data_IF_190785214311
#
_entry.id   IF_190785214311
#
_cell.length_a   1.000
_cell.length_b   1.000
_cell.length_c   1.000
_cell.angle_alpha   90.00
_cell.angle_beta   90.00
_cell.angle_gamma   90.00
#
_symmetry.space_group_name_H-M   'P 1'
#
loop_
_entity.id
_entity.type
_entity.pdbx_description
1 polymer ?
#
# COMPACT_ATOMS: atom_id res chain seq x y z
N UNK A 1 -1.41 -0.34 -18.74
CA UNK A 1 -1.06 0.26 -16.96
C UNK A 1 -1.30 -0.78 -15.98
N UNK A 2 -2.32 -1.26 -16.35
CA UNK A 2 -3.15 -2.51 -15.15
C UNK A 2 -2.32 -3.54 -14.98
N UNK A 3 -2.03 -4.05 -16.24
CA UNK A 3 -1.09 -5.47 -16.32
C UNK A 3 0.28 -5.18 -14.81
N UNK A 4 1.22 -3.98 -15.36
CA UNK A 4 2.36 -3.99 -14.26
C UNK A 4 1.77 -3.83 -13.02
N UNK A 5 0.53 -3.07 -12.51
CA UNK A 5 0.52 -3.44 -11.45
C UNK A 5 0.31 -4.72 -10.42
N UNK A 6 -0.46 -5.33 -11.99
CA UNK A 6 -0.67 -7.00 -11.18
C UNK A 6 0.38 -7.39 -10.82
N UNK A 7 1.50 -7.76 -11.72
CA UNK A 7 2.90 -8.20 -11.64
C UNK A 7 3.64 -7.80 -10.91
N UNK A 8 3.30 -6.21 -10.45
CA UNK A 8 3.99 -5.79 -8.81
C UNK A 8 3.74 -6.51 -7.66
N UNK A 9 1.96 -6.68 -7.52
CA UNK A 9 1.19 -7.40 -6.44
C UNK A 9 2.04 -8.95 -6.38
N UNK A 10 1.85 -9.29 -7.56
CA UNK A 10 2.44 -10.93 -7.50
C UNK A 10 4.16 -11.27 -6.68
N UNK A 11 4.80 -10.09 -7.04
CA UNK A 11 5.84 -9.59 -6.61
C UNK A 11 6.26 -9.19 -4.95
N UNK A 12 5.36 -9.14 -4.67
CA UNK A 12 5.05 -8.49 -3.15
C UNK A 12 5.00 -9.69 -1.98
N UNK A 13 6.05 -10.16 -1.14
CA UNK A 13 6.58 -10.24 0.03
C UNK A 13 5.81 -9.78 1.15
N UNK A 14 5.23 -11.03 2.00
CA UNK A 14 4.12 -11.14 3.03
C UNK A 14 4.18 -9.63 3.88
N UNK A 15 5.32 -9.25 4.39
CA UNK A 15 5.36 -7.87 4.76
C UNK A 15 4.74 -7.09 4.30
N UNK A 16 4.80 -7.07 2.73
CA UNK A 16 4.91 -6.03 1.68
C UNK A 16 2.87 -5.40 1.42
N UNK A 17 2.77 -7.05 1.72
CA UNK A 17 1.07 -7.09 1.58
C UNK A 17 0.45 -7.17 2.47
N UNK A 18 0.94 -7.16 3.90
CA UNK A 18 0.22 -7.08 5.27
C UNK A 18 0.23 -5.31 5.07
N UNK A 19 1.73 -4.76 4.82
CA UNK A 19 1.33 -3.41 5.12
C UNK A 19 0.31 -2.61 3.74
N UNK A 20 0.31 -2.90 2.75
CA UNK A 20 -0.75 -2.77 1.63
C UNK A 20 -2.10 -2.73 2.11
N UNK A 21 -2.10 -4.02 2.96
CA UNK A 21 -3.67 -4.12 3.27
C UNK A 21 -4.29 -3.25 4.68
N UNK A 22 -3.11 -3.05 5.41
CA UNK A 22 -3.55 -2.04 6.50
C UNK A 22 -3.81 -0.56 6.02
N UNK A 23 -2.87 -0.74 4.66
CA UNK A 23 -2.87 1.27 4.52
C UNK A 23 -4.52 1.32 4.16
N UNK A 24 -4.67 0.22 3.37
CA UNK A 24 -6.17 0.52 2.19
C UNK A 24 -7.24 0.21 3.16
N UNK A 25 -7.28 -0.20 4.70
CA UNK A 25 -7.93 -0.18 5.61
C UNK A 25 -8.28 1.34 5.81
N UNK A 26 -6.66 1.44 6.13
CA UNK A 26 -6.42 3.04 7.24
C UNK A 26 -6.78 4.25 5.97
N UNK A 27 -6.81 4.23 4.89
CA UNK A 27 -6.61 5.03 4.28
C UNK A 27 -8.01 5.26 2.93
N UNK A 28 -8.90 4.09 3.08
CA UNK A 28 -9.76 4.05 1.94
C UNK A 28 -9.31 4.93 0.48
N UNK A 29 -10.20 5.39 0.38
CA UNK A 29 -9.88 7.01 -0.89
C UNK A 29 -9.40 8.17 -0.31
N UNK A 30 -8.85 7.97 0.79
CA UNK A 30 -8.47 9.76 1.08
C UNK A 30 -7.01 9.01 1.12
N UNK A 31 -6.15 10.53 1.31
CA UNK A 31 -5.19 11.19 0.81
C UNK A 31 -4.38 11.95 2.55
N UNK A 32 -3.90 10.80 3.43
CA UNK A 32 -3.38 11.33 5.30
C UNK A 32 -2.17 10.97 5.38
N UNK A 33 -1.16 11.46 6.51
CA UNK A 33 -0.31 11.25 7.05
C UNK A 33 -0.53 10.40 8.08
N UNK A 34 0.16 9.34 7.91
CA UNK A 34 0.33 7.77 8.65
C UNK A 34 1.39 8.26 9.72
N UNK A 35 1.23 7.21 11.16
CA UNK A 35 1.68 7.49 12.29
C UNK A 35 2.35 5.95 11.66
N UNK A 36 3.86 6.06 11.14
CA UNK A 36 4.57 5.06 10.87
C UNK A 36 5.03 3.86 12.87
N UNK A 37 5.11 5.06 13.17
CA UNK A 37 5.29 4.32 14.77
C UNK A 37 4.33 2.99 14.90
N UNK A 38 3.04 3.74 15.28
CA UNK A 38 1.75 3.26 15.37
C UNK A 38 1.56 1.88 14.47
N UNK A 39 1.95 2.26 13.03
CA UNK A 39 1.17 0.90 12.07
C UNK A 39 2.28 -0.32 12.10
N UNK A 40 4.05 0.45 13.11
CA UNK A 40 4.83 -0.51 12.90
C UNK A 40 4.48 -1.60 14.75
N UNK A 41 3.97 -1.34 15.37
CA UNK A 41 3.43 -1.58 16.62
C UNK A 41 2.46 -2.60 16.24
N UNK A 42 1.34 -2.37 15.78
CA UNK A 42 0.20 -3.76 15.02
C UNK A 42 1.32 -4.12 13.97
N UNK A 43 1.72 -4.07 13.15
CA UNK A 43 2.43 -5.12 12.24
C UNK A 43 4.24 -6.18 12.94
N UNK A 44 3.84 -5.82 14.28
CA UNK A 44 5.26 -6.43 14.77
C UNK A 44 6.53 -5.91 14.31
N UNK A 45 6.73 -4.95 13.53
CA UNK A 45 7.51 -4.57 12.84
C UNK A 45 8.53 -3.69 13.42
N UNK A 46 9.47 -3.14 12.64
CA UNK A 46 10.07 -2.12 13.08
C UNK A 46 9.52 -0.81 12.25
N UNK A 47 9.92 0.38 13.05
CA UNK A 47 9.29 1.83 11.90
C UNK A 47 10.32 1.81 10.52
N UNK A 48 11.40 1.41 11.03
CA UNK A 48 12.59 1.56 9.76
C UNK A 48 12.14 0.26 8.47
N UNK A 49 11.46 -0.69 9.20
CA UNK A 49 10.66 -1.90 7.93
C UNK A 49 9.46 -1.08 7.54
N UNK A 50 8.77 -0.74 8.31
CA UNK A 50 7.60 -0.53 7.54
C UNK A 50 7.21 0.74 6.85
N UNK A 51 8.41 2.13 7.41
CA UNK A 51 8.91 2.95 6.04
C UNK A 51 9.81 2.27 4.65
N UNK A 52 10.58 1.44 4.93
CA UNK A 52 11.15 0.42 3.80
C UNK A 52 10.13 0.20 2.94
N UNK A 53 9.48 -0.74 3.22
CA UNK A 53 7.93 -1.42 3.01
C UNK A 53 7.06 -0.11 1.91
N UNK A 54 6.60 0.77 2.58
CA UNK A 54 5.28 2.04 2.42
C UNK A 54 6.83 2.30 1.01
N UNK A 55 7.84 2.83 1.20
CA UNK A 55 8.68 3.29 -0.14
C UNK A 55 8.50 2.11 -1.12
N UNK A 56 8.93 0.75 -1.13
CA UNK A 56 8.83 -0.06 -2.24
C UNK A 56 7.31 0.11 -2.61
N UNK A 57 6.51 -0.03 -1.92
CA UNK A 57 5.01 0.23 -2.57
C UNK A 57 4.92 1.25 -3.42
N UNK A 58 5.45 2.02 -3.29
CA UNK A 58 5.19 3.75 -4.25
C UNK A 58 6.15 3.70 -5.00
N UNK A 59 7.37 2.53 -5.12
CA UNK A 59 8.22 2.31 -6.31
C UNK A 59 7.40 1.69 -7.12
N UNK A 60 6.37 0.80 -6.71
CA UNK A 60 5.57 -0.65 -7.45
C UNK A 60 4.36 0.32 -8.09
N UNK A 61 4.40 1.58 -7.64
CA UNK A 61 3.18 2.46 -8.00
C UNK A 61 1.83 2.08 -7.34
N UNK A 62 1.60 1.24 -6.49
CA UNK A 62 1.02 0.83 -5.61
C UNK A 62 0.10 1.69 -4.35
N UNK A 63 1.15 2.70 -3.65
CA UNK A 63 1.08 3.86 -3.45
C UNK A 63 1.15 5.13 -4.16
N UNK A 64 0.84 6.33 -3.28
CA UNK A 64 1.36 7.49 -3.89
C UNK A 64 1.36 8.04 -2.58
N UNK A 65 2.62 8.77 -2.85
CA UNK A 65 3.18 9.82 -1.61
C UNK A 65 3.88 11.40 -1.90
N UNK A 66 2.67 12.24 -1.50
CA UNK A 66 2.86 13.61 -1.95
C UNK A 66 2.66 14.91 -0.25
N UNK A 67 3.79 15.70 -0.51
CA UNK A 67 3.50 16.22 1.04
C UNK A 67 3.76 15.74 1.70
N UNK A 68 4.02 14.69 2.19
CA UNK A 68 4.29 13.76 3.12
C UNK A 68 3.24 12.65 3.89
N UNK A 69 1.92 12.66 2.88
CA UNK A 69 0.80 12.21 2.92
C UNK A 69 0.45 10.95 2.07
N UNK A 70 0.17 9.66 2.18
CA UNK A 70 0.04 8.90 1.34
C UNK A 70 -1.47 8.51 0.91
N UNK A 71 -1.72 8.09 -0.18
CA UNK A 71 -3.19 7.22 -0.80
C UNK A 71 -2.76 6.16 -1.48
N UNK A 72 -3.75 5.60 -1.48
CA UNK A 72 -3.99 4.13 -2.46
C UNK A 72 -4.22 4.64 -3.83
N UNK A 73 -3.29 3.62 -4.94
CA UNK A 73 -3.64 4.08 -6.07
C UNK A 73 -5.00 3.27 -6.48
N UNK A 74 -6.32 3.95 -7.16
CA UNK A 74 -7.46 3.52 -6.89
C UNK A 74 -7.60 2.23 -8.17
N UNK A 75 -6.72 2.18 -9.20
CA UNK A 75 -6.39 1.59 -10.35
C UNK A 75 -6.36 -0.16 -10.07
N UNK A 76 -6.23 -0.08 -8.38
CA UNK A 76 -5.50 -1.11 -8.07
C UNK A 76 -6.60 -3.12 -8.14
N UNK A 77 -8.07 -2.30 -7.25
CA UNK A 77 -9.24 -2.77 -7.02
C UNK A 77 -9.83 -3.14 -8.96
N UNK A 78 -9.43 -2.36 -9.84
CA UNK A 78 -9.53 -2.73 -11.59
C UNK A 78 -10.14 -4.09 -11.41
N UNK A 79 -11.16 -4.96 -11.43
CA UNK A 79 -11.44 -6.29 -11.96
C UNK A 79 -11.82 -6.51 -10.78
N UNK A 80 -13.45 -6.38 -9.97
CA UNK A 80 -14.48 -7.28 -9.25
C UNK A 80 -16.01 -6.63 -9.88
N UNK A 81 -16.15 -5.70 -10.66
CA UNK A 81 -17.40 -5.62 -11.38
C UNK A 81 -17.16 -7.06 -12.24
N UNK A 82 -17.36 -8.18 -11.71
CA UNK A 82 -17.79 -9.34 -12.86
C UNK A 82 -19.45 -9.17 -13.01
N UNK A 83 -19.60 -9.00 -14.20
CA UNK A 83 -21.10 -8.40 -15.25
C UNK A 83 -21.18 -10.11 -15.19
N UNK A 84 -22.50 -10.72 -14.47
CA UNK A 84 -22.76 -11.92 -14.87
C UNK A 84 -23.54 -12.63 -13.37
#
# INVERSE_FOLDING_TARGET
MRAIRMEAIEKLHVAEINILVMLVDRLGTEEKRLDYKELAEELGLSRNAVKYNVEKLVEAGLVSKRGGKLSIIEDIFSEATGSG
#
